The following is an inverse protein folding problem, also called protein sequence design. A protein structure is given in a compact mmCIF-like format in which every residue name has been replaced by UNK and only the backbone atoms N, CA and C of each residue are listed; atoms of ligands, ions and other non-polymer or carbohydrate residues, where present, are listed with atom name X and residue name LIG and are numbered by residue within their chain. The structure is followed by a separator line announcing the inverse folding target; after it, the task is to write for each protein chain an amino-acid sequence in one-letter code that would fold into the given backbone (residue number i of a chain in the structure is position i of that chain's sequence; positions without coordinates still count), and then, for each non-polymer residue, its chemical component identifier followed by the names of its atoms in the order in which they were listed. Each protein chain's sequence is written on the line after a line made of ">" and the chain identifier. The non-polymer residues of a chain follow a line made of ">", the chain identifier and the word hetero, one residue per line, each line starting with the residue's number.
data_IF_916324015198
#
_entry.id   IF_916324015198
#
_cell.length_a   1.000
_cell.length_b   1.000
_cell.length_c   1.000
_cell.angle_alpha   90.00
_cell.angle_beta   90.00
_cell.angle_gamma   90.00
#
_symmetry.space_group_name_H-M   'P 1'
#
loop_
_entity.id
_entity.type
_entity.pdbx_description
1 polymer ?
#
# COMPACT_ATOMS: atom_id res chain seq x y z
N UNK A 1 -11.27 -28.61 -10.35
CA UNK A 1 -10.43 -27.33 -10.81
C UNK A 1 -9.94 -27.36 -11.91
N UNK A 2 -9.63 -27.14 -13.56
CA UNK A 2 -8.72 -26.92 -13.65
C UNK A 2 -7.47 -26.09 -13.67
N UNK A 3 -6.81 -27.32 -13.50
CA UNK A 3 -5.29 -26.99 -12.69
C UNK A 3 -4.07 -27.92 -13.70
N UNK A 4 -2.64 -27.83 -13.53
CA UNK A 4 -1.74 -28.81 -13.67
C UNK A 4 -1.46 -29.67 -12.18
N UNK A 5 -0.90 -31.44 -12.08
CA UNK A 5 -0.93 -31.51 -11.19
C UNK A 5 0.28 -31.06 -10.61
N UNK A 6 0.57 -30.92 -8.79
CA UNK A 6 1.96 -30.40 -8.18
C UNK A 6 3.05 -30.96 -8.75
N UNK A 7 3.31 -32.40 -9.54
CA UNK A 7 4.04 -32.90 -9.72
C UNK A 7 3.97 -33.21 -11.54
N UNK A 8 4.49 -32.71 -12.17
CA UNK A 8 5.60 -32.31 -12.19
C UNK A 8 6.12 -30.82 -12.77
N UNK A 9 4.42 -30.22 -13.04
CA UNK A 9 4.41 -29.17 -13.77
C UNK A 9 4.72 -28.02 -13.09
N UNK A 10 3.69 -28.14 -11.51
CA UNK A 10 3.66 -26.73 -10.36
C UNK A 10 5.42 -27.27 -9.91
N UNK A 11 5.65 -27.58 -9.43
CA UNK A 11 7.21 -28.07 -9.40
C UNK A 11 8.06 -27.28 -9.45
N UNK A 12 8.33 -27.77 -10.78
CA UNK A 12 9.29 -27.35 -11.83
C UNK A 12 9.21 -25.39 -11.88
N UNK A 13 7.90 -25.63 -12.22
CA UNK A 13 7.46 -23.65 -12.74
C UNK A 13 8.22 -23.32 -10.90
N UNK A 14 7.42 -23.16 -9.92
CA UNK A 14 7.44 -22.28 -8.78
C UNK A 14 9.10 -22.46 -8.44
N UNK A 15 9.58 -23.96 -8.55
CA UNK A 15 11.32 -23.99 -8.38
C UNK A 15 12.38 -23.12 -9.41
N UNK A 16 11.74 -22.75 -10.70
CA UNK A 16 12.74 -21.85 -11.14
C UNK A 16 12.29 -20.35 -10.88
N UNK A 17 11.40 -20.69 -10.99
CA UNK A 17 11.16 -18.68 -10.33
C UNK A 17 11.30 -18.41 -8.65
N UNK A 18 11.80 -19.49 -7.56
CA UNK A 18 12.28 -19.23 -6.61
C UNK A 18 13.48 -18.98 -6.55
N UNK A 19 14.26 -20.00 -7.67
CA UNK A 19 15.90 -19.83 -7.89
C UNK A 19 15.93 -18.51 -8.46
N UNK A 20 15.53 -17.75 -9.44
CA UNK A 20 15.74 -17.03 -9.93
C UNK A 20 15.44 -15.63 -8.71
N UNK A 21 14.58 -15.85 -7.88
CA UNK A 21 14.61 -14.44 -7.16
C UNK A 21 15.82 -14.80 -5.78
N UNK A 22 16.43 -16.01 -5.74
CA UNK A 22 17.20 -16.36 -4.79
C UNK A 22 18.49 -15.90 -5.46
N UNK A 23 18.61 -15.92 -6.91
CA UNK A 23 19.86 -15.81 -7.64
C UNK A 23 20.04 -14.07 -7.64
N UNK A 24 18.55 -13.40 -7.97
CA UNK A 24 18.86 -11.90 -8.09
C UNK A 24 18.92 -11.74 -6.26
N UNK A 25 18.58 -11.82 -5.34
CA UNK A 25 18.85 -11.75 -3.88
C UNK A 25 20.21 -11.98 -4.25
N UNK A 26 21.29 -12.94 -4.40
CA UNK A 26 22.70 -12.94 -3.81
C UNK A 26 23.32 -12.22 -4.77
N UNK A 27 22.99 -11.78 -6.28
CA UNK A 27 23.38 -11.01 -6.96
C UNK A 27 23.95 -9.40 -6.34
N UNK A 28 22.25 -9.28 -5.62
CA UNK A 28 22.39 -7.59 -5.19
C UNK A 28 23.05 -7.99 -4.04
N UNK A 29 23.19 -8.58 -3.67
CA UNK A 29 23.88 -8.57 -2.06
C UNK A 29 25.32 -8.70 -2.01
N UNK A 30 25.59 -9.20 -3.20
CA UNK A 30 27.17 -9.34 -3.84
C UNK A 30 27.89 -7.45 -4.56
N UNK A 31 26.66 -7.69 -5.45
CA UNK A 31 26.86 -6.26 -6.30
C UNK A 31 26.53 -5.42 -5.26
N UNK A 32 25.99 -5.11 -4.13
CA UNK A 32 25.81 -3.69 -3.61
C UNK A 32 25.76 -3.95 -2.17
N UNK A 33 26.84 -4.84 -0.91
CA UNK A 33 27.09 -4.77 -0.14
C UNK A 33 26.84 -3.78 0.93
N UNK A 34 25.88 -3.78 2.03
CA UNK A 34 25.78 -3.10 2.78
C UNK A 34 26.94 -2.67 3.75
N UNK A 35 26.94 -1.50 4.01
CA UNK A 35 27.78 -0.59 4.50
C UNK A 35 27.79 -0.86 6.17
N UNK A 36 28.79 -1.54 6.57
CA UNK A 36 28.98 -1.62 8.36
C UNK A 36 28.75 -0.51 9.09
N UNK A 37 27.65 -0.38 10.00
CA UNK A 37 27.53 0.99 10.21
C UNK A 37 28.21 0.96 11.79
N UNK A 38 28.80 2.26 12.49
CA UNK A 38 29.27 2.21 13.60
C UNK A 38 28.96 1.45 14.52
N UNK A 39 29.06 0.48 15.95
CA UNK A 39 28.55 0.39 17.12
C UNK A 39 27.28 1.33 17.89
N UNK A 40 25.79 1.43 17.90
CA UNK A 40 25.27 1.89 18.56
C UNK A 40 25.99 2.92 20.14
N UNK A 41 25.59 4.50 19.54
CA UNK A 41 26.25 5.30 20.97
C UNK A 41 24.92 6.36 21.48
N UNK A 42 24.44 5.59 22.31
CA UNK A 42 23.17 6.74 23.40
C UNK A 42 23.65 8.23 22.96
N UNK A 43 24.55 8.65 23.06
CA UNK A 43 24.94 9.95 23.04
C UNK A 43 25.37 10.67 22.35
N UNK A 44 25.20 10.15 21.37
CA UNK A 44 25.08 10.60 19.67
C UNK A 44 24.39 10.22 18.99
N UNK A 45 23.22 11.08 18.23
CA UNK A 45 22.41 10.55 17.17
C UNK A 45 22.90 11.47 15.69
N UNK A 46 22.64 10.09 15.02
CA UNK A 46 23.03 10.69 13.65
C UNK A 46 22.05 11.82 12.73
N UNK A 47 22.39 12.36 12.07
CA UNK A 47 22.29 13.29 11.00
C UNK A 47 21.06 13.04 10.08
N UNK A 48 20.70 11.63 9.97
CA UNK A 48 19.71 11.03 9.04
C UNK A 48 19.37 9.66 9.87
N UNK A 49 18.52 9.59 10.39
CA UNK A 49 17.55 8.43 11.19
C UNK A 49 16.01 8.28 10.63
N UNK A 50 16.41 6.80 9.49
CA UNK A 50 15.16 6.60 8.70
C UNK A 50 15.14 5.57 9.21
N UNK A 51 13.70 4.71 9.63
CA UNK A 51 13.93 3.08 9.51
C UNK A 51 14.01 2.32 7.76
N UNK A 52 14.19 1.11 8.22
CA UNK A 52 13.91 0.66 6.52
C UNK A 52 12.51 0.72 6.21
N UNK A 53 12.69 1.04 4.39
CA UNK A 53 11.95 1.60 3.31
C UNK A 53 10.56 0.75 3.47
N UNK A 54 10.25 -0.48 4.28
CA UNK A 54 8.74 -1.31 4.40
C UNK A 54 8.15 -0.85 5.36
N UNK A 55 8.81 0.13 6.60
CA UNK A 55 8.65 1.03 7.12
C UNK A 55 8.03 2.11 7.28
N UNK A 56 8.55 2.84 6.07
CA UNK A 56 8.04 4.48 5.86
C UNK A 56 6.49 4.77 5.92
N UNK A 57 5.91 3.74 5.76
CA UNK A 57 4.43 4.06 5.77
C UNK A 57 3.60 4.57 7.03
N UNK A 58 4.44 3.62 7.99
CA UNK A 58 4.23 3.94 9.68
C UNK A 58 4.53 4.57 9.87
N UNK A 59 6.18 4.96 9.34
CA UNK A 59 7.01 5.97 10.19
C UNK A 59 6.10 7.32 9.67
N UNK A 60 6.06 7.44 8.53
CA UNK A 60 5.03 8.52 8.40
C UNK A 60 3.60 9.15 8.60
N UNK A 61 3.03 7.93 9.28
CA UNK A 61 2.36 8.31 9.79
C UNK A 61 2.35 8.99 11.59
N UNK A 62 3.51 9.11 11.97
CA UNK A 62 3.86 9.30 13.05
C UNK A 62 4.18 10.84 12.92
N UNK A 63 5.00 11.70 11.32
CA UNK A 63 5.23 13.29 11.21
C UNK A 63 3.16 13.99 10.95
N UNK A 64 2.79 13.09 11.25
CA UNK A 64 0.84 14.03 11.51
C UNK A 64 0.36 15.23 12.27
N UNK A 65 1.93 15.50 12.58
CA UNK A 65 1.71 16.79 13.67
C UNK A 65 0.87 18.21 13.20
N UNK A 66 0.90 18.62 12.30
CA UNK A 66 0.21 19.68 11.82
C UNK A 66 -0.89 19.65 11.30
N UNK A 67 -1.69 18.04 11.64
CA UNK A 67 -3.17 17.54 11.90
C UNK A 67 -3.93 17.47 13.05
N UNK A 68 -2.76 17.51 14.30
CA UNK A 68 -3.27 17.38 15.39
C UNK A 68 -4.20 17.78 15.93
N UNK A 69 -5.37 18.06 16.51
CA UNK A 69 -6.04 19.23 16.69
C UNK A 69 -6.06 19.80 18.34
N UNK A 70 -5.69 21.03 17.87
CA UNK A 70 -5.50 22.25 19.25
C UNK A 70 -6.99 22.55 19.94
N UNK A 71 -6.94 22.35 21.28
CA UNK A 71 -7.94 23.14 21.81
C UNK A 71 -7.90 24.87 22.27
N UNK A 72 -8.78 24.98 21.48
CA UNK A 72 -9.10 26.73 21.35
C UNK A 72 -9.27 27.32 22.70
N UNK A 73 -9.65 26.28 23.75
CA UNK A 73 -10.00 26.84 25.09
C UNK A 73 -9.35 26.59 26.29
N UNK A 74 -7.93 26.19 25.36
CA UNK A 74 -6.43 25.56 26.28
C UNK A 74 -5.43 26.91 25.50
N UNK A 75 -6.03 28.01 25.17
CA UNK A 75 -4.91 28.66 24.91
C UNK A 75 -4.01 27.53 23.81
N UNK A 76 -4.67 26.79 22.76
CA UNK A 76 -3.95 26.33 21.66
C UNK A 76 -3.02 25.12 22.18
N UNK A 77 -3.39 24.59 23.33
CA UNK A 77 -2.79 23.54 23.66
C UNK A 77 -3.33 22.03 22.84
N UNK A 78 -2.07 21.19 22.77
CA UNK A 78 -2.99 20.00 21.72
C UNK A 78 -3.62 18.89 22.98
N UNK A 79 -4.84 18.29 22.21
CA UNK A 79 -5.66 17.43 23.05
C UNK A 79 -4.69 16.52 23.37
N UNK A 80 -4.16 15.74 22.55
CA UNK A 80 -3.42 14.56 22.63
C UNK A 80 -1.41 14.60 22.23
N UNK A 81 -0.55 13.99 23.00
CA UNK A 81 0.95 14.06 22.25
C UNK A 81 0.69 14.44 20.87
N UNK A 82 1.94 14.31 19.87
CA UNK A 82 2.23 14.00 19.05
C UNK A 82 2.41 12.86 18.63
N UNK A 83 2.71 11.70 19.22
CA UNK A 83 3.28 10.47 19.28
C UNK A 83 1.99 10.52 19.49
N UNK A 84 1.49 10.04 20.43
CA UNK A 84 0.39 9.29 20.66
C UNK A 84 -0.77 9.53 19.30
N UNK A 85 -1.13 10.64 18.92
CA UNK A 85 -1.48 11.17 17.61
C UNK A 85 -1.08 9.97 16.57
N UNK A 86 -0.10 9.98 16.37
CA UNK A 86 0.35 9.16 15.31
C UNK A 86 0.96 7.64 15.49
N UNK A 87 0.91 7.38 17.09
CA UNK A 87 0.64 5.63 17.31
C UNK A 87 -0.86 5.50 16.97
N UNK A 88 -2.09 6.17 17.25
CA UNK A 88 -3.27 6.15 17.22
C UNK A 88 -3.76 5.76 15.29
N UNK A 89 -2.79 6.96 14.65
CA UNK A 89 -3.13 6.69 13.19
C UNK A 89 -2.90 5.50 12.93
N UNK A 90 -1.78 4.95 13.34
CA UNK A 90 -1.00 3.51 12.94
C UNK A 90 -2.32 2.49 12.90
N UNK A 91 -2.88 2.63 14.49
CA UNK A 91 -3.92 1.65 14.52
C UNK A 91 -5.39 1.83 13.84
N UNK A 92 -5.37 3.14 13.43
CA UNK A 92 -6.97 3.10 12.13
C UNK A 92 -6.23 2.57 11.23
N UNK A 93 -5.11 2.95 10.84
CA UNK A 93 -5.08 2.49 8.99
C UNK A 93 -4.63 0.41 8.97
N UNK A 94 -4.25 0.54 10.08
CA UNK A 94 -3.91 -0.97 10.42
C UNK A 94 -5.17 -1.71 10.62
N UNK A 95 -6.26 -0.97 11.45
CA UNK A 95 -8.11 -1.57 11.85
C UNK A 95 -8.39 -1.75 10.84
N UNK A 96 -8.60 -0.52 9.89
CA UNK A 96 -9.43 -0.41 8.61
C UNK A 96 -9.13 -1.76 7.61
N UNK A 97 -7.61 -1.85 7.60
CA UNK A 97 -7.14 -2.91 6.48
C UNK A 97 -7.37 -4.61 7.23
N UNK A 98 -7.39 -4.64 8.60
CA UNK A 98 -7.84 -5.66 9.19
C UNK A 98 -9.05 -6.19 9.19
N UNK A 99 -9.86 -5.13 9.32
CA UNK A 99 -11.47 -5.24 8.97
C UNK A 99 -11.65 -5.15 7.60
N UNK A 100 -11.12 -5.36 6.17
CA UNK A 100 -11.53 -5.30 5.18
C UNK A 100 -12.41 -6.56 5.04
N UNK A 101 -11.62 -7.61 5.12
CA UNK A 101 -12.52 -8.91 4.60
C UNK A 101 -13.83 -9.28 5.30
N UNK A 102 -14.21 -8.50 6.35
CA UNK A 102 -15.25 -9.04 6.88
C UNK A 102 -16.39 -7.11 6.06
N UNK A 103 -16.16 -6.50 5.77
CA UNK A 103 -16.91 -5.83 4.87
C UNK A 103 -17.18 -6.10 3.50
N UNK A 104 -15.72 -7.02 2.88
CA UNK A 104 -16.34 -6.83 1.47
C UNK A 104 -16.30 -8.58 0.85
N UNK A 105 -17.39 -8.92 1.73
CA UNK A 105 -18.22 -10.28 1.39
C UNK A 105 -18.08 -11.12 -0.26
N UNK A 106 -17.99 -10.27 -0.89
CA UNK A 106 -18.17 -10.33 -2.71
C UNK A 106 -16.93 -11.41 -2.66
N UNK A 107 -17.42 -12.13 -3.92
CA UNK A 107 -16.74 -13.75 -4.60
C UNK A 107 -15.75 -13.03 -6.20
N UNK A 108 -15.68 -11.70 -6.16
CA UNK A 108 -15.13 -11.45 -7.37
C UNK A 108 -13.76 -11.88 -7.20
N UNK A 109 -13.66 -12.24 -8.58
CA UNK A 109 -12.22 -12.94 -9.07
C UNK A 109 -10.89 -11.91 -10.01
N UNK A 110 -11.50 -11.07 -10.21
CA UNK A 110 -10.76 -9.50 -11.13
C UNK A 110 -11.12 -8.37 -10.59
N UNK A 111 -10.51 -7.88 -10.70
CA UNK A 111 -10.94 -5.59 -10.07
C UNK A 111 -12.11 -5.13 -10.81
N UNK A 112 -11.86 -5.37 -11.79
CA UNK A 112 -13.51 -5.41 -12.81
C UNK A 112 -14.69 -5.36 -12.28
N UNK A 113 -14.24 -6.75 -11.25
CA UNK A 113 -16.06 -7.14 -11.44
C UNK A 113 -16.28 -6.47 -10.03
N UNK A 114 -15.54 -5.69 -9.47
CA UNK A 114 -15.69 -5.25 -8.22
C UNK A 114 -14.76 -3.60 -8.13
N UNK A 115 -15.32 -3.02 -9.09
CA UNK A 115 -14.69 -1.66 -9.21
C UNK A 115 -14.83 -0.54 -8.19
N UNK A 116 -15.68 -0.78 -7.13
CA UNK A 116 -15.68 -0.10 -5.87
C UNK A 116 -14.42 -0.67 -4.54
N UNK A 117 -14.58 -1.18 -4.75
CA UNK A 117 -13.29 -2.28 -3.58
C UNK A 117 -11.84 -2.46 -4.18
N UNK A 118 -12.00 -2.28 -5.87
CA UNK A 118 -10.76 -2.44 -5.93
C UNK A 118 -10.33 -0.64 -5.98
N UNK A 119 -10.83 -0.03 -6.57
CA UNK A 119 -10.48 1.66 -6.42
C UNK A 119 -10.04 2.02 -4.93
N UNK A 120 -10.40 1.62 -3.97
CA UNK A 120 -10.18 1.48 -2.34
C UNK A 120 -9.27 0.87 -2.01
N UNK A 121 -8.79 -0.55 -2.79
CA UNK A 121 -7.08 -0.82 -2.61
C UNK A 121 -6.47 -0.01 -3.29
N UNK A 122 -6.35 0.64 -4.54
CA UNK A 122 -5.59 1.48 -5.70
C UNK A 122 -5.66 3.18 -4.31
N UNK A 123 -6.82 3.39 -3.77
CA UNK A 123 -6.40 4.29 -3.34
C UNK A 123 -5.69 4.13 -1.66
N UNK A 124 -5.42 3.14 -1.50
CA UNK A 124 -5.20 2.65 -0.11
C UNK A 124 -3.22 2.32 -0.69
N UNK A 125 -2.78 1.92 -1.45
CA UNK A 125 -1.63 1.82 -2.35
C UNK A 125 -1.14 3.10 -2.81
N UNK A 126 -1.68 4.20 -2.85
CA UNK A 126 -1.63 5.56 -3.31
C UNK A 126 -1.39 5.57 -1.95
N UNK A 127 -2.24 5.93 -0.85
CA UNK A 127 -1.69 6.75 0.47
C UNK A 127 -0.60 6.04 1.46
N UNK A 128 -0.33 4.43 1.21
CA UNK A 128 0.92 3.94 1.47
C UNK A 128 2.27 4.87 1.32
N UNK A 129 2.17 4.61 -0.20
CA UNK A 129 3.35 5.37 -0.75
C UNK A 129 3.49 6.94 -0.69
N UNK A 130 2.24 7.90 -0.73
CA UNK A 130 2.27 9.16 -0.28
C UNK A 130 2.92 8.86 1.40
N UNK A 131 2.30 8.27 2.09
CA UNK A 131 2.87 8.69 3.56
C UNK A 131 4.18 8.29 3.92
N UNK A 132 4.42 7.15 2.97
CA UNK A 132 5.87 6.96 2.87
C UNK A 132 6.92 8.12 2.61
N UNK A 133 6.53 8.70 1.53
CA UNK A 133 7.32 9.77 0.85
C UNK A 133 7.29 10.63 2.25
N UNK A 134 5.89 11.27 3.05
CA UNK A 134 6.30 12.05 3.99
C UNK A 134 7.13 11.83 4.94
N UNK A 135 7.35 10.28 5.43
CA UNK A 135 8.65 9.63 6.27
C UNK A 135 9.87 10.18 5.83
N UNK A 136 10.54 10.86 4.37
CA UNK A 136 11.46 10.83 4.06
C UNK A 136 11.38 12.84 3.52
N UNK A 137 10.21 13.43 3.97
CA UNK A 137 9.72 14.50 3.81
C UNK A 137 11.64 15.69 3.65
N UNK A 138 12.49 15.30 4.33
CA UNK A 138 13.50 15.98 4.27
C UNK A 138 14.51 15.76 2.88
N UNK A 139 14.71 14.60 1.98
CA UNK A 139 15.29 14.54 0.70
C UNK A 139 13.91 14.73 -0.12
N UNK A 140 12.83 15.29 -0.01
CA UNK A 140 12.02 15.84 -0.90
C UNK A 140 11.97 16.89 -1.18
N UNK A 141 12.12 17.74 -2.14
CA UNK A 141 12.18 19.31 -2.28
C UNK A 141 10.42 19.92 -2.99
N UNK A 142 9.67 19.18 -1.87
CA UNK A 142 8.63 19.90 -1.69
C UNK A 142 7.93 20.67 -0.51
N UNK A 143 7.30 21.78 -0.44
CA UNK A 143 6.69 22.00 1.01
C UNK A 143 6.03 21.05 1.46
N UNK A 144 5.66 21.19 3.05
CA UNK A 144 5.15 20.38 3.93
C UNK A 144 3.70 20.24 3.65
N UNK A 145 2.99 21.57 3.39
CA UNK A 145 1.70 22.01 3.02
C UNK A 145 1.37 20.94 1.67
N UNK A 146 2.11 20.92 0.82
CA UNK A 146 1.91 20.62 -0.80
C UNK A 146 2.21 18.84 -0.13
N UNK A 147 3.15 18.54 0.25
CA UNK A 147 3.34 16.70 0.97
C UNK A 147 1.85 16.27 1.54
N UNK A 148 1.70 16.65 2.69
CA UNK A 148 0.31 16.64 3.23
C UNK A 148 -1.02 16.84 2.23
N UNK A 149 -1.40 17.89 1.57
CA UNK A 149 -2.24 17.65 0.50
C UNK A 149 -2.06 16.75 -0.34
N UNK A 150 -1.02 15.94 -0.97
CA UNK A 150 -1.02 14.99 -1.80
C UNK A 150 -0.73 13.50 -1.60
N UNK A 151 -0.76 13.71 0.18
CA UNK A 151 -0.84 12.69 0.76
C UNK A 151 -2.63 12.07 1.10
N UNK A 152 -3.33 12.86 1.38
CA UNK A 152 -4.72 13.11 1.82
C UNK A 152 -5.99 13.10 0.72
N UNK A 153 -5.00 14.53 -0.70
CA UNK A 153 -5.52 14.35 -2.20
C UNK A 153 -5.41 13.21 -2.76
N UNK A 154 -4.38 12.88 -3.07
CA UNK A 154 -3.88 11.88 -3.93
C UNK A 154 -4.61 10.45 -4.04
N UNK A 155 -4.79 9.64 -2.84
CA UNK A 155 -5.29 8.85 -2.71
C UNK A 155 -6.84 8.87 -3.24
N UNK A 156 -7.49 9.91 -2.99
CA UNK A 156 -9.01 9.74 -3.36
C UNK A 156 -9.18 10.65 -4.69
N UNK A 157 -8.20 11.24 -5.23
CA UNK A 157 -8.25 11.33 -6.81
C UNK A 157 -8.16 9.95 -7.52
N UNK A 158 -6.96 9.66 -7.06
CA UNK A 158 -6.40 8.22 -8.20
C UNK A 158 -7.42 7.32 -8.04
N UNK A 159 -8.14 7.09 -6.22
CA UNK A 159 -9.00 6.14 -6.14
C UNK A 159 -10.44 6.67 -7.22
N UNK A 160 -10.83 7.41 -7.17
CA UNK A 160 -12.12 7.97 -7.67
C UNK A 160 -11.95 7.42 -9.29
N UNK A 161 -10.47 8.48 -9.97
CA UNK A 161 -10.13 7.57 -11.61
C UNK A 161 -10.05 6.43 -12.08
N UNK A 162 -9.47 5.59 -10.87
CA UNK A 162 -9.36 4.06 -10.54
C UNK A 162 -11.24 3.86 -11.13
N UNK A 163 -11.77 4.18 -10.01
CA UNK A 163 -13.70 3.34 -9.90
C UNK A 163 -14.06 4.11 -11.10
N UNK A 164 -13.93 5.18 -11.54
CA UNK A 164 -14.50 5.13 -13.26
C UNK A 164 -13.85 4.50 -14.17
N UNK A 165 -12.54 4.43 -14.35
CA UNK A 165 -12.00 3.42 -15.43
C UNK A 165 -12.74 2.15 -15.09
N UNK A 166 -13.05 1.54 -14.03
CA UNK A 166 -13.08 -0.02 -14.09
C UNK A 166 -14.46 -0.18 -14.13
N UNK A 167 -15.53 1.51 -14.09
CA UNK A 167 -17.06 0.69 -13.94
C UNK A 167 -16.85 1.14 -15.64
N UNK A 168 -16.27 1.86 -16.13
CA UNK A 168 -16.56 1.83 -17.72
C UNK A 168 -15.79 0.96 -18.46
N UNK A 169 -15.27 0.08 -17.90
CA UNK A 169 -14.37 -1.16 -18.62
C UNK A 169 -15.65 -2.59 -18.19
N UNK A 170 -16.15 -2.28 -17.15
CA UNK A 170 -16.87 -3.59 -16.56
C UNK A 170 -17.66 -4.13 -17.99
N UNK A 171 -18.68 -2.94 -18.38
CA UNK A 171 -19.89 -3.22 -19.25
C UNK A 171 -18.93 -4.06 -20.39
N UNK A 172 -18.47 -3.89 -21.49
CA UNK A 172 -17.78 -4.55 -22.36
C UNK A 172 -17.18 -6.05 -21.86
N UNK A 173 -16.28 -6.09 -20.77
CA UNK A 173 -16.06 -7.06 -19.47
C UNK A 173 -16.59 -8.02 -19.41
N UNK A 174 -18.42 -7.51 -18.83
CA UNK A 174 -19.11 -8.65 -18.51
C UNK A 174 -19.86 -8.78 -19.75
N UNK A 175 -19.85 -8.75 -20.91
CA UNK A 175 -20.49 -8.82 -22.63
C UNK A 175 -19.64 -10.04 -22.99
N UNK A 176 -17.92 -9.88 -23.14
CA UNK A 176 -16.98 -10.81 -23.30
C UNK A 176 -17.37 -11.99 -22.74
N UNK A 177 -17.35 -11.86 -21.41
CA UNK A 177 -17.59 -13.13 -20.13
C UNK A 177 -18.42 -14.22 -20.84
N UNK A 178 -19.91 -13.19 -20.66
CA UNK A 178 -21.10 -14.02 -21.50
C UNK A 178 -21.18 -14.45 -22.22
N UNK A 179 -20.35 -14.03 -22.96
CA UNK A 179 -20.75 -14.33 -24.51
C UNK A 179 -19.97 -15.53 -24.76
N UNK A 180 -18.49 -15.58 -23.96
CA UNK A 180 -18.00 -17.13 -24.12
C UNK A 180 -18.55 -18.07 -23.67
N UNK A 181 -19.28 -18.21 -22.19
CA UNK A 181 -20.28 -18.36 -21.43
C UNK A 181 -21.15 -19.94 -22.13
N UNK A 182 -21.75 -18.83 -23.00
CA UNK A 182 -23.25 -19.25 -23.98
C UNK A 182 -22.73 -20.07 -25.57
N UNK A 183 -21.29 -19.59 -25.25
CA UNK A 183 -20.34 -20.73 -26.11
C UNK A 183 -20.01 -22.01 -25.64
N UNK A 184 -19.93 -21.90 -24.60
CA UNK A 184 -19.69 -23.15 -23.70
C UNK A 184 -20.67 -24.21 -23.53
N UNK A 185 -21.97 -23.27 -23.36
CA UNK A 185 -22.97 -23.85 -23.27
C UNK A 185 -23.21 -25.55 -24.00
N UNK A 186 -23.71 -26.75 -23.34
CA UNK A 186 -23.68 -27.94 -24.32
C UNK A 186 -25.22 -27.48 -24.50
N UNK A 187 -25.47 -28.17 -26.35
CA UNK A 187 -26.72 -28.28 -26.20
C UNK A 187 -27.80 -29.26 -25.50
N UNK A 188 -28.87 -28.59 -25.65
CA UNK A 188 -30.20 -29.61 -24.89
C UNK A 188 -30.41 -30.58 -25.91
#
# INVERSE_FOLDING_TARGET
>A
MLGFPTWPHEIIRNGAISLFFVGMMILIAAALPPSLEMPANPSATPSIILPDWYLYWSFGLLKLNPLNPGLAVLDGGKIISDQLYGVLANIVVVGAVAFLPFLNKGSARRPVEQPFWAAIGVGGAVFSFTIAALAVQNLIPLPLSLQLNIVFIGPVVIGTMTYALLKTLREGYMYGLNRRYYMLRPPK
#
